data_IF_612895462335
#
_entry.id   IF_612895462335
#
_cell.length_a   1.000
_cell.length_b   1.000
_cell.length_c   1.000
_cell.angle_alpha   90.00
_cell.angle_beta   90.00
_cell.angle_gamma   90.00
#
_symmetry.space_group_name_H-M   'P 1'
#
loop_
_entity.id
_entity.type
_entity.pdbx_description
1 polymer ?
#
# COMPACT_ATOMS: atom_id res chain seq x y z
N UNK A 1 5.47 13.94 14.71
CA UNK A 1 4.98 13.18 13.60
C UNK A 1 3.86 12.50 14.17
N UNK A 2 3.03 12.56 13.28
CA UNK A 2 1.84 11.94 13.71
C UNK A 2 2.18 10.43 13.11
N UNK A 3 0.75 9.24 13.24
CA UNK A 3 1.08 8.28 12.76
C UNK A 3 0.63 8.53 11.20
N UNK A 4 -0.07 9.19 10.99
CA UNK A 4 -0.76 9.81 9.05
C UNK A 4 0.86 10.16 8.12
N UNK A 5 1.46 10.69 9.29
CA UNK A 5 2.83 10.71 8.42
C UNK A 5 4.00 9.87 7.89
N UNK A 6 3.98 8.63 9.22
CA UNK A 6 4.62 7.52 9.22
C UNK A 6 4.04 6.83 8.57
N UNK A 7 2.14 6.68 8.02
CA UNK A 7 1.77 5.73 6.80
C UNK A 7 2.49 6.28 5.54
N UNK A 8 2.42 7.55 5.61
CA UNK A 8 2.63 7.98 4.75
C UNK A 8 3.68 7.55 3.89
N UNK A 9 5.09 7.69 4.82
CA UNK A 9 6.70 7.46 4.26
C UNK A 9 6.50 5.97 3.95
N UNK A 10 5.57 5.15 4.62
CA UNK A 10 5.76 3.22 4.70
C UNK A 10 5.60 3.19 3.24
N UNK A 11 4.13 3.68 2.73
CA UNK A 11 3.71 3.57 1.64
C UNK A 11 4.77 4.33 0.43
N UNK A 12 5.54 5.42 0.73
CA UNK A 12 5.83 5.95 -0.52
C UNK A 12 7.62 4.60 -0.37
N UNK A 13 7.46 3.89 0.75
CA UNK A 13 8.96 3.05 0.53
C UNK A 13 8.01 1.81 0.13
N UNK A 14 7.03 1.52 0.16
CA UNK A 14 6.57 0.70 -0.79
C UNK A 14 6.54 0.52 -1.69
N UNK A 15 6.00 1.61 -2.58
CA UNK A 15 5.48 2.28 -3.98
C UNK A 15 7.30 2.29 -4.75
N UNK A 16 7.73 2.93 -3.92
CA UNK A 16 9.22 2.71 -4.14
C UNK A 16 9.67 1.47 -4.60
N UNK A 17 9.58 0.56 -3.57
CA UNK A 17 9.89 -0.94 -4.13
C UNK A 17 9.80 -1.75 -5.23
N UNK A 18 8.05 -0.83 -5.27
CA UNK A 18 7.17 -1.48 -6.19
C UNK A 18 7.10 -0.61 -7.59
N UNK A 19 8.39 0.18 -7.66
CA UNK A 19 8.99 1.15 -8.97
C UNK A 19 10.28 0.40 -9.39
N UNK A 20 11.05 -0.27 -8.41
CA UNK A 20 12.31 -1.22 -8.63
C UNK A 20 11.76 -2.39 -9.30
N UNK A 21 10.84 -3.06 -9.07
CA UNK A 21 10.49 -4.55 -9.13
C UNK A 21 9.15 -4.20 -9.80
N UNK A 22 8.87 -3.92 -11.00
CA UNK A 22 7.70 -4.18 -11.79
C UNK A 22 7.26 -5.27 -12.06
N UNK A 23 8.10 -6.37 -12.27
CA UNK A 23 7.09 -7.53 -12.60
C UNK A 23 6.73 -8.18 -11.27
N UNK A 24 7.14 -7.92 -10.33
CA UNK A 24 6.14 -8.24 -8.94
C UNK A 24 4.95 -7.41 -8.54
N UNK A 25 3.89 -7.82 -9.36
CA UNK A 25 2.44 -7.38 -9.22
C UNK A 25 1.96 -7.24 -7.63
N UNK A 26 1.98 -6.32 -7.24
CA UNK A 26 1.99 -6.22 -5.84
C UNK A 26 0.67 -6.20 -5.30
N UNK A 27 0.18 -7.11 -4.14
CA UNK A 27 -0.72 -7.52 -3.94
C UNK A 27 -1.44 -6.56 -2.50
N UNK A 28 -2.00 -5.62 -3.04
CA UNK A 28 -2.26 -4.17 -2.25
C UNK A 28 -3.37 -4.72 -0.91
N UNK A 29 -4.06 -5.98 -0.88
CA UNK A 29 -5.16 -6.15 0.48
C UNK A 29 -3.75 -6.90 1.30
N UNK A 30 -2.46 -7.27 0.71
CA UNK A 30 -1.64 -8.25 1.42
C UNK A 30 -0.60 -6.89 2.15
N UNK A 31 -0.57 -5.83 1.44
CA UNK A 31 0.18 -4.17 2.01
C UNK A 31 -0.76 -4.03 3.09
N UNK A 32 -2.11 -3.63 2.60
CA UNK A 32 -2.91 -3.02 3.41
C UNK A 32 -3.23 -3.99 5.40
N UNK A 33 -3.33 -5.01 4.96
CA UNK A 33 -2.93 -6.19 6.08
C UNK A 33 -1.99 -6.01 7.07
N UNK A 34 -0.89 -5.97 5.98
CA UNK A 34 1.11 -5.39 6.79
C UNK A 34 0.76 -4.04 7.74
N UNK A 35 -0.07 -2.94 6.88
CA UNK A 35 -0.13 -1.84 7.79
C UNK A 35 -0.90 -1.37 8.56
N UNK A 36 -1.92 -2.01 8.60
CA UNK A 36 -2.55 -2.32 9.54
C UNK A 36 -2.38 -3.04 10.74
N UNK A 37 -1.35 -4.04 10.77
CA UNK A 37 -1.00 -4.32 11.96
C UNK A 37 0.23 -3.21 12.71
N UNK A 38 0.48 -1.97 11.92
CA UNK A 38 1.58 -1.52 12.47
C UNK A 38 0.64 0.00 12.26
N UNK A 39 -0.29 0.29 11.95
CA UNK A 39 -1.55 1.30 11.66
C UNK A 39 -2.62 0.59 12.23
N UNK A 40 -3.06 0.87 13.73
CA UNK A 40 -4.31 1.00 14.10
C UNK A 40 -5.31 2.03 13.90
N UNK A 41 -4.82 2.93 13.53
CA UNK A 41 -5.91 4.14 13.21
C UNK A 41 -6.85 4.08 11.64
N UNK A 42 -6.13 3.23 11.27
CA UNK A 42 -7.42 3.15 9.53
C UNK A 42 -7.74 1.71 9.77
N UNK A 43 -8.74 1.29 9.00
CA UNK A 43 -8.82 0.26 8.47
C UNK A 43 -8.41 -0.16 7.52
N UNK A 44 -8.60 -1.52 7.23
CA UNK A 44 -7.68 -2.55 6.50
C UNK A 44 -8.61 -2.16 4.90
N UNK A 45 -9.14 -1.29 4.96
CA UNK A 45 -10.35 -0.87 3.70
C UNK A 45 -9.62 0.74 3.31
N UNK A 46 -9.79 1.18 4.29
CA UNK A 46 -9.01 2.45 3.89
C UNK A 46 -7.62 2.82 3.97
N UNK A 47 -6.64 1.80 4.51
CA UNK A 47 -5.31 1.04 3.93
C UNK A 47 -5.30 1.10 2.16
N UNK A 48 -6.18 -0.06 1.88
CA UNK A 48 -6.18 -0.77 0.41
C UNK A 48 -6.81 0.78 -0.22
N UNK A 49 -7.52 1.87 -0.01
CA UNK A 49 -8.03 2.52 -0.92
C UNK A 49 -6.66 3.70 -1.75
N UNK A 50 -5.58 3.86 -0.44
CA UNK A 50 -4.93 5.02 0.06
C UNK A 50 -3.78 4.13 -0.59
N UNK A 51 -3.14 3.01 -0.70
CA UNK A 51 -2.14 2.39 -1.63
C UNK A 51 -3.27 2.62 -2.71
N UNK A 52 -4.38 1.89 -3.02
CA UNK A 52 -4.79 1.66 -4.78
C UNK A 52 -4.77 3.16 -5.45
N UNK A 53 -4.84 4.38 -4.53
CA UNK A 53 -4.44 5.77 -5.05
C UNK A 53 -3.41 5.81 -5.35
N UNK A 54 -1.89 5.44 -4.18
CA UNK A 54 -0.58 5.80 -4.22
C UNK A 54 -0.07 5.38 -5.60
N UNK A 55 -0.76 3.81 -5.55
CA UNK A 55 0.12 2.87 -6.85
C UNK A 55 -0.44 3.45 -8.54
N UNK A 56 -1.82 3.63 -8.33
CA UNK A 56 -2.20 4.12 -9.62
C UNK A 56 -1.65 5.54 -9.88
N UNK A 57 -1.92 6.81 -8.87
CA UNK A 57 -0.74 7.61 -9.48
C UNK A 57 0.41 7.70 -9.59
N UNK A 58 1.35 6.56 -9.28
CA UNK A 58 2.64 6.09 -9.83
C UNK A 58 2.51 5.07 -11.47
N UNK A 59 1.43 4.83 -11.92
CA UNK A 59 1.54 3.92 -12.70
C UNK A 59 2.04 2.26 -12.54
N UNK A 60 1.76 2.25 -11.54
CA UNK A 60 2.24 0.62 -10.93
C UNK A 60 1.51 -0.11 -11.23
N UNK A 61 1.88 -1.29 -11.13
CA UNK A 61 1.05 -2.89 -11.33
C UNK A 61 0.02 -3.30 -10.24
N UNK A 62 -0.78 -3.33 -10.06
CA UNK A 62 -1.32 -3.98 -8.67
C UNK A 62 -1.99 -4.69 -8.85
N UNK A 63 -2.43 -5.82 -7.96
CA UNK A 63 -3.42 -7.10 -8.23
C UNK A 63 -4.37 -6.52 -7.10
N UNK A 64 -5.89 -6.05 -7.97
CA UNK A 64 -6.90 -5.91 -6.92
C UNK A 64 -7.61 -6.84 -7.01
N UNK A 65 -7.47 -7.87 -7.66
CA UNK A 65 -8.26 -9.57 -7.47
C UNK A 65 -7.84 -10.75 -6.58
N UNK A 66 -6.63 -10.38 -5.96
CA UNK A 66 -6.03 -11.27 -4.86
C UNK A 66 -7.53 -11.42 -4.08
N UNK A 67 -8.28 -12.42 -4.40
CA UNK A 67 -8.95 -13.19 -3.68
C UNK A 67 -8.05 -14.18 -2.54
N UNK A 68 -7.98 -13.73 -0.97
CA UNK A 68 -7.22 -14.64 -0.24
C UNK A 68 -7.04 -16.10 -0.37
#
# INVERSE_FOLDING_TARGET
MTERDALRDEINRLAAAAEADLETTSNLKSLAVQLWANFNEFTVEDLEDILRDAWRTRGLPFNDNAEL
#
